data_IF_701278387981
#
_entry.id   IF_701278387981
#
_cell.length_a   1.000
_cell.length_b   1.000
_cell.length_c   1.000
_cell.angle_alpha   90.00
_cell.angle_beta   90.00
_cell.angle_gamma   90.00
#
_symmetry.space_group_name_H-M   'P 1'
#
loop_
_entity.id
_entity.type
_entity.pdbx_description
1 polymer ?
#
# COMPACT_ATOMS: atom_id res chain seq x y z
N UNK A 1 7.85 -15.42 32.24
CA UNK A 1 8.57 -14.89 30.79
C UNK A 1 8.59 -13.44 30.66
N UNK A 2 9.39 -13.01 30.67
CA UNK A 2 9.46 -11.41 30.54
C UNK A 2 9.83 -11.16 29.34
N UNK A 3 9.44 -10.28 28.01
CA UNK A 3 9.70 -10.35 27.14
C UNK A 3 10.44 -8.66 27.20
N UNK A 4 11.87 -9.15 27.03
CA UNK A 4 12.94 -7.93 27.44
C UNK A 4 12.23 -6.84 26.18
N UNK A 5 12.47 -5.33 26.95
CA UNK A 5 12.43 -4.45 26.02
C UNK A 5 13.15 -4.30 24.59
N UNK A 6 14.36 -4.81 24.66
CA UNK A 6 14.95 -5.43 23.40
C UNK A 6 13.75 -5.81 22.33
N UNK A 7 13.52 -7.01 22.72
CA UNK A 7 12.32 -7.75 21.76
C UNK A 7 11.24 -6.75 21.50
N UNK A 8 11.10 -5.63 21.84
CA UNK A 8 10.05 -5.38 21.55
C UNK A 8 10.54 -3.71 20.27
N UNK A 9 11.54 -3.14 20.73
CA UNK A 9 12.43 -2.41 19.49
C UNK A 9 12.63 -3.24 18.27
N UNK A 10 13.24 -4.45 18.74
CA UNK A 10 13.71 -5.42 17.34
C UNK A 10 12.79 -5.69 16.38
N UNK A 11 11.61 -6.25 17.00
CA UNK A 11 10.17 -6.20 16.41
C UNK A 11 10.07 -5.18 15.52
N UNK A 12 9.65 -3.92 15.80
CA UNK A 12 9.35 -3.08 15.70
C UNK A 12 10.33 -2.80 14.26
N UNK A 13 11.94 -2.60 14.89
CA UNK A 13 12.59 -2.57 13.57
C UNK A 13 12.76 -3.05 12.62
N UNK A 14 12.02 -4.45 12.27
CA UNK A 14 12.05 -5.81 11.86
C UNK A 14 10.69 -5.32 10.83
N UNK A 15 9.98 -4.60 11.56
CA UNK A 15 8.60 -4.32 10.47
C UNK A 15 8.66 -3.32 10.18
N UNK A 16 9.41 -2.25 10.59
CA UNK A 16 9.34 -0.86 9.58
C UNK A 16 10.38 -0.91 8.37
N UNK A 17 11.29 -1.77 8.72
CA UNK A 17 12.98 -2.25 7.56
C UNK A 17 11.47 -3.27 6.68
N UNK A 18 10.44 -4.31 6.87
CA UNK A 18 9.83 -4.73 5.80
C UNK A 18 9.22 -4.29 5.02
N UNK A 19 8.43 -2.78 5.60
CA UNK A 19 7.55 -2.06 5.15
C UNK A 19 8.68 -0.78 3.91
N UNK A 20 10.00 -0.72 4.37
CA UNK A 20 10.75 -0.28 3.10
C UNK A 20 10.57 -0.80 2.25
N UNK A 21 11.28 -2.49 2.44
CA UNK A 21 11.52 -3.09 1.70
C UNK A 21 10.61 -3.19 0.55
N UNK A 22 9.30 -3.44 1.23
CA UNK A 22 7.43 -3.42 0.31
C UNK A 22 6.60 -2.28 0.77
N UNK A 23 7.48 -1.72 0.27
CA UNK A 23 6.36 -0.25 -0.19
C UNK A 23 4.83 -0.45 -0.62
N UNK A 24 3.46 0.20 -0.25
CA UNK A 24 2.31 0.42 -1.40
C UNK A 24 2.88 1.51 -1.82
N UNK A 25 1.91 0.36 -3.22
CA UNK A 25 1.40 0.82 -4.24
C UNK A 25 0.55 1.07 -5.03
N UNK A 26 0.01 2.60 -5.48
CA UNK A 26 -0.97 2.75 -6.17
C UNK A 26 -1.27 2.72 -7.79
N UNK A 27 -2.38 2.82 -8.42
CA UNK A 27 -2.23 3.30 -9.40
C UNK A 27 -2.93 4.39 -10.17
N UNK A 28 -3.28 4.61 -10.70
CA UNK A 28 -3.94 6.17 -11.50
C UNK A 28 -3.90 5.61 -13.08
N UNK A 29 -5.40 6.13 -13.39
CA UNK A 29 -5.38 6.28 -14.44
C UNK A 29 -6.34 7.72 -14.76
N UNK A 30 -5.30 8.57 -15.51
CA UNK A 30 -5.52 10.12 -15.55
C UNK A 30 -6.36 10.16 -17.13
N UNK A 31 -7.88 10.49 -17.89
CA UNK A 31 -8.13 10.68 -18.78
C UNK A 31 -8.89 11.98 -18.77
N UNK A 32 -8.95 12.88 -19.41
CA UNK A 32 -10.01 14.06 -19.70
C UNK A 32 -11.31 13.87 -19.39
N UNK A 33 -11.72 13.90 -17.91
CA UNK A 33 -13.31 13.76 -17.32
C UNK A 33 -13.23 12.53 -16.81
N UNK A 34 -11.94 11.80 -16.93
CA UNK A 34 -12.05 10.43 -15.71
C UNK A 34 -10.84 9.80 -15.09
N UNK A 35 -10.92 10.28 -13.47
CA UNK A 35 -9.84 9.97 -12.76
C UNK A 35 -10.04 8.83 -12.52
N UNK A 36 -9.29 7.78 -12.44
CA UNK A 36 -9.61 6.48 -11.30
C UNK A 36 -8.78 5.79 -11.03
N UNK A 37 -8.29 5.42 -9.63
CA UNK A 37 -7.08 4.99 -8.44
C UNK A 37 -8.04 3.78 -8.13
N UNK A 38 -6.72 2.99 -8.02
CA UNK A 38 -6.81 1.51 -7.58
C UNK A 38 -5.81 1.12 -6.27
N UNK A 39 -5.62 0.72 -5.67
CA UNK A 39 -4.40 0.11 -4.69
C UNK A 39 -4.17 -1.15 -5.26
N UNK A 40 -2.68 -1.25 -5.33
CA UNK A 40 -2.12 -2.10 -6.25
C UNK A 40 -1.21 -3.25 -4.67
N UNK A 41 -1.40 -2.76 -3.71
CA UNK A 41 -0.53 -3.49 -2.20
C UNK A 41 0.79 -3.07 -2.26
N UNK A 42 1.25 -3.93 -1.57
CA UNK A 42 2.45 -3.95 -1.01
C UNK A 42 3.57 -4.72 -2.01
N UNK A 43 3.96 -4.22 -2.42
CA UNK A 43 5.77 -4.50 -3.51
C UNK A 43 6.77 -4.49 -3.21
N UNK A 44 7.73 -5.55 -3.51
CA UNK A 44 9.15 -4.55 -3.17
C UNK A 44 9.62 -4.06 -3.87
N UNK A 45 10.64 -3.18 -3.28
CA UNK A 45 10.86 -1.81 -3.73
C UNK A 45 11.60 -1.96 -5.49
N UNK A 46 12.40 -2.85 -5.54
CA UNK A 46 13.03 -3.32 -6.60
C UNK A 46 12.43 -4.04 -7.96
N UNK A 47 10.86 -4.25 -7.79
CA UNK A 47 10.25 -4.98 -8.46
C UNK A 47 8.92 -4.50 -8.50
N UNK A 48 8.49 -2.66 -8.08
CA UNK A 48 7.46 -2.29 -8.52
C UNK A 48 6.07 -2.48 -9.54
N UNK A 49 4.97 -2.78 -9.18
CA UNK A 49 4.11 -2.65 -10.18
C UNK A 49 4.23 -2.17 -11.25
N UNK A 50 3.57 -2.81 -12.60
CA UNK A 50 4.22 -2.64 -14.39
C UNK A 50 2.57 -1.30 -14.39
N UNK A 51 2.50 -0.69 -15.54
CA UNK A 51 1.25 -0.18 -15.47
C UNK A 51 0.46 -0.86 -16.36
N UNK A 52 1.00 -1.88 -16.89
CA UNK A 52 -0.31 -2.91 -17.25
C UNK A 52 -1.20 -3.52 -16.42
N UNK A 53 -0.95 -3.56 -15.17
CA UNK A 53 -0.90 -4.21 -13.84
C UNK A 53 -1.92 -3.44 -13.66
N UNK A 54 -1.26 -2.28 -13.38
CA UNK A 54 -2.38 -1.05 -13.01
C UNK A 54 -3.32 -0.56 -13.43
N UNK A 55 -3.65 -0.63 -15.09
CA UNK A 55 -4.54 -0.44 -16.01
C UNK A 55 -5.13 -1.82 -15.56
N UNK A 56 -4.35 -2.99 -15.35
CA UNK A 56 -5.45 -4.25 -15.98
C UNK A 56 -6.72 -4.44 -13.91
N UNK A 57 -5.85 -4.09 -13.10
CA UNK A 57 -6.62 -3.79 -11.64
C UNK A 57 -7.65 -2.60 -12.23
N UNK A 58 -7.59 -1.21 -12.66
CA UNK A 58 -8.41 -0.19 -12.69
C UNK A 58 -9.62 -0.87 -13.39
N UNK A 59 -9.41 -1.45 -15.09
CA UNK A 59 -10.36 -1.73 -15.75
C UNK A 59 -10.67 -3.04 -15.77
N UNK A 60 -10.09 -4.03 -15.10
CA UNK A 60 -10.41 -5.49 -15.01
C UNK A 60 -10.56 -6.55 -16.38
N UNK A 61 -9.48 -5.74 -17.02
CA UNK A 61 -9.32 -6.11 -18.47
C UNK A 61 -7.90 -6.09 -18.66
N UNK A 62 -7.21 -6.44 -19.60
CA UNK A 62 -5.33 -6.16 -19.97
C UNK A 62 -5.49 -5.27 -20.76
N UNK A 63 -4.85 -4.31 -21.09
CA UNK A 63 -4.52 -3.03 -21.94
C UNK A 63 -4.88 -3.85 -23.01
N UNK A 64 -4.19 -4.73 -23.49
CA UNK A 64 -4.19 -5.27 -24.87
C UNK A 64 -5.61 -5.84 -25.32
N UNK A 65 -6.79 -6.38 -24.28
CA UNK A 65 -7.79 -6.16 -24.75
C UNK A 65 -8.50 -4.96 -25.41
N UNK A 66 -9.40 -5.18 -26.35
CA UNK A 66 -10.16 -4.31 -27.70
C UNK A 66 -11.03 -3.61 -26.98
N UNK A 67 -11.24 -3.33 -25.80
CA UNK A 67 -12.38 -2.68 -25.13
C UNK A 67 -12.44 -1.25 -25.21
N UNK A 68 -13.86 -0.31 -25.43
CA UNK A 68 -13.42 1.12 -24.82
C UNK A 68 -13.32 1.54 -23.40
N UNK A 69 -12.70 2.59 -23.37
CA UNK A 69 -11.60 2.14 -21.69
C UNK A 69 -12.95 3.14 -20.61
N UNK A 70 -13.80 3.94 -21.59
CA UNK A 70 -14.60 4.94 -20.59
C UNK A 70 -15.45 5.65 -22.02
N UNK A 71 -16.66 6.01 -21.73
CA UNK A 71 -17.46 6.99 -21.83
C UNK A 71 -17.78 7.69 -23.24
N UNK A 72 -16.44 8.04 -24.11
CA UNK A 72 -16.78 8.85 -25.23
C UNK A 72 -16.44 7.41 -26.13
N UNK A 73 -16.48 6.03 -26.47
CA UNK A 73 -16.81 5.21 -27.22
C UNK A 73 -15.31 4.97 -27.97
N UNK A 74 -14.22 5.90 -27.81
CA UNK A 74 -12.91 5.45 -28.84
C UNK A 74 -12.18 4.69 -28.09
N UNK A 75 -11.90 3.72 -28.99
CA UNK A 75 -10.88 2.46 -28.66
C UNK A 75 -9.32 3.15 -28.82
N UNK A 76 -8.74 3.92 -27.62
CA UNK A 76 -7.17 4.15 -27.66
C UNK A 76 -6.16 3.11 -27.81
N UNK A 77 -4.80 3.60 -28.62
CA UNK A 77 -3.64 2.29 -28.81
C UNK A 77 -3.52 1.93 -27.58
N UNK A 78 -3.04 0.25 -27.51
CA UNK A 78 -2.28 -0.01 -25.90
C UNK A 78 -1.27 0.97 -25.22
N UNK A 79 -0.05 1.83 -26.23
CA UNK A 79 0.11 2.97 -26.14
C UNK A 79 -0.37 4.15 -25.19
N UNK A 80 -1.46 4.22 -26.10
CA UNK A 80 -2.22 5.56 -25.02
C UNK A 80 -2.65 4.92 -23.71
N UNK A 81 -2.91 3.69 -23.74
CA UNK A 81 -3.86 3.20 -22.20
C UNK A 81 -2.27 3.60 -21.35
N UNK A 82 -1.51 3.01 -21.73
CA UNK A 82 -0.16 2.80 -20.79
C UNK A 82 -0.04 4.26 -20.67
N UNK A 83 0.71 5.18 -20.81
CA UNK A 83 0.78 6.75 -21.24
C UNK A 83 -0.09 7.15 -19.60
N UNK A 84 -1.50 7.08 -19.83
CA UNK A 84 -2.49 7.55 -18.89
C UNK A 84 -2.46 7.19 -18.02
N UNK A 85 -1.65 5.64 -17.87
CA UNK A 85 -1.66 5.19 -16.80
C UNK A 85 -0.24 5.17 -15.80
N UNK A 86 -0.25 6.01 -14.83
CA UNK A 86 0.94 5.88 -13.86
C UNK A 86 0.55 5.23 -12.72
N UNK A 87 1.61 4.48 -11.77
CA UNK A 87 1.98 3.36 -10.80
C UNK A 87 2.78 4.56 -9.79
N UNK A 88 2.21 4.76 -9.05
CA UNK A 88 3.10 5.45 -7.85
C UNK A 88 3.64 5.12 -6.32
N UNK A 89 4.07 5.33 -5.26
CA UNK A 89 4.22 5.09 -4.19
C UNK A 89 3.28 5.63 -3.44
N UNK A 90 2.60 4.97 -2.84
CA UNK A 90 1.49 5.36 -1.89
C UNK A 90 1.76 5.81 -0.72
N UNK A 91 2.24 7.43 -0.57
CA UNK A 91 3.37 7.73 0.39
C UNK A 91 2.26 8.56 1.86
N UNK A 92 1.15 8.46 1.40
CA UNK A 92 -0.16 8.70 2.53
C UNK A 92 -0.04 7.15 3.48
N UNK A 93 -0.97 6.30 2.50
CA UNK A 93 -1.12 4.85 2.43
C UNK A 93 0.49 4.61 3.77
N UNK A 94 1.45 4.72 3.81
CA UNK A 94 2.14 4.55 4.46
C UNK A 94 3.40 5.14 5.80
N UNK A 95 2.52 6.45 5.36
CA UNK A 95 2.78 7.03 6.85
C UNK A 95 1.90 7.23 8.16
N UNK A 96 0.16 6.95 6.90
CA UNK A 96 -0.82 5.97 7.88
C UNK A 96 -0.75 5.17 8.68
N UNK A 97 0.01 3.95 7.61
CA UNK A 97 0.65 2.41 8.56
C UNK A 97 1.66 2.58 9.57
N UNK A 98 2.13 3.87 9.68
CA UNK A 98 3.23 3.88 10.37
C UNK A 98 2.84 4.59 11.73
N UNK A 99 2.01 4.91 11.44
CA UNK A 99 1.04 6.14 12.99
C UNK A 99 0.26 4.98 13.61
N UNK A 100 -0.74 3.92 12.76
CA UNK A 100 -1.06 2.65 13.08
C UNK A 100 -0.58 2.10 14.04
N UNK A 101 0.77 1.59 13.76
CA UNK A 101 1.49 0.65 14.39
C UNK A 101 2.11 1.46 15.25
N UNK A 102 2.62 2.42 15.49
CA UNK A 102 3.22 3.57 16.89
C UNK A 102 2.06 3.09 17.85
N UNK A 103 0.77 3.57 17.92
CA UNK A 103 -0.12 3.26 18.14
C UNK A 103 -0.94 2.66 18.89
N UNK A 104 -1.03 1.46 18.20
CA UNK A 104 -1.19 -0.08 18.82
C UNK A 104 0.43 -0.46 19.67
N UNK A 105 1.82 -0.62 19.30
CA UNK A 105 2.40 -0.76 20.18
C UNK A 105 2.53 0.27 21.63
N UNK A 106 1.88 1.28 21.65
CA UNK A 106 1.89 2.39 23.20
C UNK A 106 0.65 1.70 23.24
N UNK A 107 -0.68 1.36 23.11
CA UNK A 107 -1.87 0.68 23.88
C UNK A 107 -1.25 -0.66 24.33
N UNK A 108 -0.18 -1.58 23.66
CA UNK A 108 -0.29 -3.02 24.33
C UNK A 108 1.03 -2.74 25.37
N UNK A 109 1.57 -1.37 25.16
CA UNK A 109 2.66 -1.23 26.26
C UNK A 109 1.95 -0.46 27.76
N UNK A 110 1.16 0.12 27.63
CA UNK A 110 -0.12 0.69 28.39
C UNK A 110 -0.87 -0.91 29.13
N UNK A 111 -1.46 -1.37 28.64
CA UNK A 111 -2.42 -2.74 28.89
C UNK A 111 -1.62 -3.51 29.86
N UNK A 112 -0.16 -4.18 29.08
CA UNK A 112 0.66 -4.83 29.94
C UNK A 112 1.20 -4.41 31.17
N UNK A 113 1.55 -3.12 31.06
CA UNK A 113 2.13 -2.39 32.23
C UNK A 113 1.08 -2.46 33.57
N UNK A 114 -0.73 -2.42 33.02
CA UNK A 114 -1.15 -2.32 34.00
C UNK A 114 -1.86 -3.85 34.73
N UNK A 115 -1.65 -4.67 33.41
CA UNK A 115 -2.24 -6.34 33.54
C UNK A 115 -0.65 -6.63 34.69
N UNK A 116 0.57 -6.78 34.62
CA UNK A 116 1.78 -6.48 35.86
C UNK A 116 1.09 -5.76 37.05
N UNK A 117 1.22 -4.67 37.18
CA UNK A 117 0.80 -3.96 38.14
C UNK A 117 -0.44 -4.64 39.14
N UNK A 118 -1.43 -5.49 38.57
CA UNK A 118 -2.39 -6.27 38.99
C UNK A 118 -2.16 -7.49 39.80
N UNK A 119 -0.98 -8.24 38.96
CA UNK A 119 -0.28 -9.26 40.01
C UNK A 119 0.42 -9.27 40.82
N UNK A 120 1.35 -7.93 41.21
CA UNK A 120 2.07 -7.60 42.30
C UNK A 120 1.20 -7.00 43.31
N UNK A 121 -0.33 -7.00 43.50
CA UNK A 121 -0.97 -6.67 44.20
C UNK A 121 -1.87 -7.92 44.94
#
# INVERSE_FOLDING_TARGET
MTLRPIHIFATGAAVLFLMVLFPPYFGVYDQTGVNRHTGLGWHPIWNPPSQAEAYATIHGASPDAAQPESGDGVTRSVEERLALTRVAFNKVGFVMQVIVLGMAATVASVVAGQWRRRKDE
#
